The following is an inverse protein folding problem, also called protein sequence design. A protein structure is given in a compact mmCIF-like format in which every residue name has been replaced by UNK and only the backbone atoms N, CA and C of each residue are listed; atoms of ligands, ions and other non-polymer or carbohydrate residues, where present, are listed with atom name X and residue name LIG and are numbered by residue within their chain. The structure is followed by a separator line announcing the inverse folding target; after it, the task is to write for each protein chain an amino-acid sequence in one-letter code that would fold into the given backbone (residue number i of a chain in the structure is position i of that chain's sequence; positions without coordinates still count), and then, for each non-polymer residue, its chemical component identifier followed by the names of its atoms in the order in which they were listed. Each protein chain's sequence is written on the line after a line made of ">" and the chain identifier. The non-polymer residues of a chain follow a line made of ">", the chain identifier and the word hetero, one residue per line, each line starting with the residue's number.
data_IF_949703993626
#
_entry.id   IF_949703993626
#
_cell.length_a   1.000
_cell.length_b   1.000
_cell.length_c   1.000
_cell.angle_alpha   90.00
_cell.angle_beta   90.00
_cell.angle_gamma   90.00
#
_symmetry.space_group_name_H-M   'P 1'
#
loop_
_entity.id
_entity.type
_entity.pdbx_description
1 polymer ?
#
# COMPACT_ATOMS: atom_id res chain seq x y z
N UNK A 1 5.83 13.57 -5.97
CA UNK A 1 5.77 11.90 -5.23
C UNK A 1 4.97 10.77 -5.68
N UNK A 2 5.31 9.74 -6.42
CA UNK A 2 4.70 9.13 -6.65
C UNK A 2 3.97 7.96 -5.23
N UNK A 3 2.69 7.55 -5.76
CA UNK A 3 2.14 6.63 -4.55
C UNK A 3 2.57 5.48 -4.85
N UNK A 4 2.85 4.13 -2.95
CA UNK A 4 3.23 3.48 -3.19
C UNK A 4 2.14 2.59 -2.52
N UNK A 5 1.61 1.34 -3.58
CA UNK A 5 0.49 0.28 -3.01
C UNK A 5 1.62 -1.09 -2.98
N UNK A 6 1.15 -1.85 -1.68
CA UNK A 6 1.36 -3.20 -1.55
C UNK A 6 0.59 -4.17 -1.92
N UNK A 7 1.32 -5.45 -2.56
CA UNK A 7 0.23 -6.69 -2.92
C UNK A 7 0.74 -7.74 -1.54
N UNK A 8 -0.32 -7.96 -0.96
CA UNK A 8 -0.21 -8.90 0.08
C UNK A 8 -0.36 -10.33 -0.58
N UNK A 9 0.52 -11.16 0.33
CA UNK A 9 -0.05 -13.26 -0.37
C UNK A 9 -1.49 -12.63 0.33
N UNK A 10 -2.35 -13.72 -0.56
CA UNK A 10 -3.55 -14.32 -0.52
C UNK A 10 -3.48 -15.41 0.72
N UNK A 11 -2.28 -16.00 0.59
CA UNK A 11 -1.81 -17.20 1.55
C UNK A 11 -1.62 -16.78 2.96
N UNK A 12 -2.53 -17.43 4.08
CA UNK A 12 -2.30 -16.71 5.35
C UNK A 12 -1.81 -17.98 6.16
N UNK A 13 -0.79 -17.91 6.93
CA UNK A 13 -0.27 -18.86 7.44
C UNK A 13 -0.67 -18.36 9.17
N UNK A 14 -0.64 -17.15 9.55
CA UNK A 14 -0.72 -16.84 10.82
C UNK A 14 -1.34 -15.89 10.68
N UNK A 15 -2.90 -15.64 11.26
CA UNK A 15 -4.09 -14.39 10.91
C UNK A 15 -3.42 -12.98 11.92
N UNK A 16 -2.57 -13.28 12.70
CA UNK A 16 -2.50 -12.15 13.94
C UNK A 16 -1.11 -10.82 13.22
N UNK A 17 -0.19 -11.86 12.69
CA UNK A 17 0.76 -10.99 12.03
C UNK A 17 0.57 -10.61 10.59
N UNK A 18 -0.07 -11.66 9.61
CA UNK A 18 -0.62 -11.20 8.63
C UNK A 18 -1.67 -9.70 8.70
N UNK A 19 -2.69 -9.50 9.81
CA UNK A 19 -3.33 -8.15 10.09
C UNK A 19 -2.36 -7.71 10.67
N UNK A 20 -1.24 -7.85 11.52
CA UNK A 20 -0.44 -6.65 11.97
C UNK A 20 0.30 -6.16 10.82
N UNK A 21 0.64 -6.98 9.71
CA UNK A 21 1.60 -6.33 8.92
C UNK A 21 0.72 -5.21 8.31
N UNK A 22 -0.68 -5.49 7.92
CA UNK A 22 -1.39 -4.48 7.08
C UNK A 22 -1.63 -3.66 7.73
N UNK A 23 -1.65 -3.03 9.02
CA UNK A 23 -1.36 -2.21 9.48
C UNK A 23 -0.47 -0.92 10.21
N UNK A 24 0.99 -2.13 10.28
CA UNK A 24 2.11 -1.93 9.60
C UNK A 24 2.53 -1.03 8.20
N UNK A 25 2.00 -1.14 7.49
CA UNK A 25 2.16 -0.95 6.16
C UNK A 25 1.43 0.33 5.60
N UNK A 26 -0.14 0.56 6.56
CA UNK A 26 -0.87 1.66 6.16
C UNK A 26 0.13 2.69 7.17
N UNK A 27 0.41 2.24 8.46
CA UNK A 27 1.24 3.35 9.33
C UNK A 27 2.52 3.85 9.07
N UNK A 28 3.08 2.70 7.94
CA UNK A 28 4.32 3.59 7.31
C UNK A 28 4.14 4.34 5.96
N UNK A 29 3.11 4.77 5.30
CA UNK A 29 2.63 5.26 4.38
C UNK A 29 2.20 4.42 3.04
N UNK A 30 1.63 3.29 3.07
CA UNK A 30 1.36 2.75 1.96
C UNK A 30 -0.48 3.21 1.34
N UNK A 31 -0.02 3.64 0.69
CA UNK A 31 -1.20 4.23 0.03
C UNK A 31 -2.77 3.26 -0.27
N UNK A 32 -1.97 2.23 -1.08
CA UNK A 32 -2.64 1.24 -1.94
C UNK A 32 -2.14 -0.42 -0.69
N UNK A 33 -3.77 -1.40 -0.51
CA UNK A 33 -3.34 -2.50 -0.66
C UNK A 33 -4.32 -3.10 -1.22
N UNK A 34 -3.58 -4.38 -1.96
CA UNK A 34 -3.99 -5.32 -2.69
C UNK A 34 -3.13 -6.87 -2.70
N UNK A 35 -4.34 -7.65 -3.20
CA UNK A 35 -4.02 -9.20 -2.80
C UNK A 35 -3.82 -10.06 -3.81
N UNK A 36 -2.78 -11.15 -4.02
CA UNK A 36 -2.03 -12.05 -5.11
C UNK A 36 -3.38 -12.56 -5.68
N UNK A 37 -3.63 -12.64 -6.92
CA UNK A 37 -4.72 -13.54 -7.58
C UNK A 37 -6.11 -13.44 -7.53
N UNK A 38 -6.93 -14.17 -8.01
CA UNK A 38 -8.35 -14.34 -7.37
C UNK A 38 -8.45 -15.16 -6.67
N UNK A 39 -8.10 -14.92 -5.53
CA UNK A 39 -7.95 -16.41 -4.28
C UNK A 39 -9.34 -16.15 -3.91
N UNK A 40 -10.35 -17.66 -3.59
CA UNK A 40 -11.56 -17.81 -3.01
C UNK A 40 -12.02 -16.74 -1.51
N UNK A 41 -10.48 -16.84 -1.06
CA UNK A 41 -11.41 -15.67 0.49
C UNK A 41 -10.78 -14.86 0.25
N UNK A 42 -10.45 -13.78 -1.06
CA UNK A 42 -9.72 -12.60 -1.16
C UNK A 42 -11.16 -11.73 -0.70
N UNK A 43 -12.18 -11.64 -0.26
CA UNK A 43 -13.23 -11.05 0.64
C UNK A 43 -13.27 -10.95 1.48
N UNK A 44 -12.96 -12.10 2.55
CA UNK A 44 -12.66 -12.14 3.58
C UNK A 44 -11.28 -11.81 4.01
N UNK A 45 -10.12 -11.51 3.32
CA UNK A 45 -9.39 -10.80 3.82
C UNK A 45 -9.32 -9.34 3.16
N UNK A 46 -9.55 -9.20 2.34
CA UNK A 46 -9.90 -7.91 2.31
C UNK A 46 -10.77 -7.35 3.52
N UNK A 47 -11.87 -7.61 4.10
CA UNK A 47 -12.51 -6.77 4.70
C UNK A 47 -11.93 -7.78 6.53
N UNK A 48 -11.13 -8.50 6.53
CA UNK A 48 -10.19 -8.29 7.67
C UNK A 48 -9.47 -7.11 7.47
N UNK A 49 -8.62 -6.73 6.54
CA UNK A 49 -7.75 -5.92 6.22
C UNK A 49 -8.63 -4.60 6.14
N UNK A 50 -9.76 -3.93 5.86
CA UNK A 50 -10.56 -3.47 6.13
C UNK A 50 -11.32 -2.63 7.44
N UNK A 51 -11.41 -3.99 8.27
CA UNK A 51 -11.88 -4.08 9.82
C UNK A 51 -10.66 -3.21 10.67
N UNK A 52 -9.23 -3.65 10.05
CA UNK A 52 -8.11 -3.18 10.58
C UNK A 52 -7.15 -2.13 10.41
N UNK A 53 -7.79 -1.24 9.46
CA UNK A 53 -6.98 -0.33 8.91
C UNK A 53 -8.00 0.78 8.56
N UNK A 54 -7.27 2.11 8.63
CA UNK A 54 -8.62 3.39 8.69
C UNK A 54 -8.35 4.07 7.34
N UNK A 55 -7.49 4.04 6.52
CA UNK A 55 -6.85 5.27 5.49
C UNK A 55 -6.54 4.59 4.07
N UNK A 56 -5.87 3.51 4.78
CA UNK A 56 -4.98 2.99 3.10
C UNK A 56 -6.18 2.99 1.78
N UNK A 57 -6.27 2.78 0.65
CA UNK A 57 -6.92 2.31 -0.22
C UNK A 57 -7.23 0.60 -0.69
N UNK A 58 -7.98 -0.22 -0.78
CA UNK A 58 -8.05 -1.04 -0.68
C UNK A 58 -8.70 -1.78 -2.43
N UNK A 59 -7.69 -2.51 -3.86
CA UNK A 59 -7.91 -2.34 -4.57
C UNK A 59 -9.08 -4.05 -4.78
N UNK A 60 -10.34 -3.94 -5.00
CA UNK A 60 -11.68 -4.81 -5.12
C UNK A 60 -11.86 -4.39 -6.81
N UNK A 61 -11.38 -5.07 -7.33
CA UNK A 61 -11.43 -5.47 -9.11
C UNK A 61 -13.03 -6.85 -8.89
N UNK A 62 -14.06 -6.76 -9.77
CA UNK A 62 -15.17 -7.22 -10.31
C UNK A 62 -16.13 -6.86 -9.19
N UNK A 63 -17.04 -8.29 -8.77
CA UNK A 63 -18.11 -7.53 -7.81
C UNK A 63 -18.57 -8.02 -6.62
N UNK A 64 -17.93 -6.89 -5.87
CA UNK A 64 -17.58 -7.19 -4.37
C UNK A 64 -18.64 -6.95 -3.48
N UNK A 65 -18.85 -7.91 -2.51
CA UNK A 65 -20.12 -7.53 -1.83
C UNK A 65 -20.22 -6.63 -0.75
N UNK A 66 -21.70 -6.31 -0.55
CA UNK A 66 -22.18 -5.22 0.23
C UNK A 66 -21.41 -4.81 1.67
N UNK A 67 -21.34 -5.99 2.41
CA UNK A 67 -20.31 -5.62 3.56
C UNK A 67 -19.24 -5.40 3.61
N UNK A 68 -18.18 -5.63 2.43
CA UNK A 68 -16.92 -5.28 2.37
C UNK A 68 -17.27 -3.77 1.89
N UNK A 69 -17.95 -3.15 1.28
CA UNK A 69 -18.06 -1.56 0.83
C UNK A 69 -18.24 -1.18 2.25
N UNK A 70 -19.28 -1.99 3.46
CA UNK A 70 -19.53 -0.83 4.32
C UNK A 70 -18.34 -1.17 5.02
N UNK A 71 -17.88 -2.10 5.27
CA UNK A 71 -16.29 -2.08 5.95
C UNK A 71 -15.48 -1.14 5.69
N UNK A 72 -14.75 -1.10 4.01
CA UNK A 72 -14.22 -0.05 3.88
C UNK A 72 -14.49 1.22 3.91
N UNK A 73 -15.44 1.66 3.81
CA UNK A 73 -15.79 2.97 4.75
C UNK A 73 -15.59 3.70 3.46
N UNK A 74 -15.79 3.56 2.24
CA UNK A 74 -15.08 3.78 0.99
C UNK A 74 -14.00 4.36 0.64
N UNK A 75 -13.12 3.43 0.76
CA UNK A 75 -11.86 3.07 0.78
C UNK A 75 -11.44 1.85 -0.54
N UNK A 76 -12.40 1.11 -0.94
CA UNK A 76 -12.59 0.50 -2.28
C UNK A 76 -12.15 0.55 -3.05
N UNK A 77 -11.17 0.61 -4.77
CA UNK A 77 -10.86 0.90 -5.54
C UNK A 77 -10.97 -0.08 -6.16
N UNK A 78 -11.99 -0.16 -7.75
CA UNK A 78 -12.12 -1.31 -8.69
C UNK A 78 -10.63 -0.87 -10.03
N UNK A 79 -10.82 0.30 -10.15
CA UNK A 79 -9.64 1.19 -11.45
C UNK A 79 -9.30 2.45 -10.71
N UNK A 80 -8.48 2.80 -10.40
CA UNK A 80 -8.23 4.14 -9.62
C UNK A 80 -8.01 5.39 -10.79
N UNK A 81 -7.96 4.75 -12.14
CA UNK A 81 -7.73 5.90 -13.23
C UNK A 81 -6.31 6.38 -12.98
N UNK A 82 -5.48 5.78 -12.36
CA UNK A 82 -3.83 5.90 -11.94
C UNK A 82 -3.45 5.27 -12.89
N UNK A 83 -1.99 5.42 -12.92
CA UNK A 83 -0.99 4.77 -14.09
C UNK A 83 -0.47 3.48 -12.68
N UNK A 84 -0.91 2.47 -11.69
CA UNK A 84 0.04 1.85 -11.56
C UNK A 84 0.87 0.75 -12.04
N UNK A 85 2.18 0.77 -11.47
CA UNK A 85 3.35 0.07 -11.98
C UNK A 85 3.62 -1.15 -11.37
N UNK A 86 3.45 -2.45 -11.68
CA UNK A 86 4.23 -3.43 -11.21
C UNK A 86 5.68 -3.40 -11.11
N UNK A 87 5.99 -3.32 -9.57
CA UNK A 87 7.73 -3.43 -9.85
C UNK A 87 7.87 -4.74 -8.83
N UNK A 88 9.27 -4.85 -8.74
CA UNK A 88 9.39 -5.82 -7.65
C UNK A 88 10.48 -5.23 -6.58
N UNK A 89 10.66 -6.04 -5.83
CA UNK A 89 10.91 -5.27 -4.02
C UNK A 89 12.60 -4.84 -4.32
N UNK A 90 12.53 -3.59 -4.43
CA UNK A 90 13.81 -3.05 -4.62
C UNK A 90 15.21 -3.63 -3.15
N UNK A 91 16.08 -3.49 -3.75
CA UNK A 91 17.02 -4.50 -3.38
C UNK A 91 17.94 -3.77 -1.89
N UNK A 92 17.80 -2.47 -1.86
CA UNK A 92 17.78 -1.02 -1.03
C UNK A 92 17.54 0.05 -1.14
N UNK A 93 17.60 0.94 -0.58
CA UNK A 93 17.33 2.47 -0.54
C UNK A 93 17.94 3.39 -1.51
N UNK A 94 19.07 2.88 -2.13
CA UNK A 94 19.30 3.37 -3.31
C UNK A 94 18.40 3.07 -4.18
N UNK A 95 18.67 1.68 -4.42
CA UNK A 95 17.46 1.28 -5.20
C UNK A 95 16.16 1.78 -5.38
N UNK A 96 15.56 1.81 -4.25
CA UNK A 96 14.10 2.10 -3.99
C UNK A 96 13.98 3.94 -4.67
N UNK A 97 15.10 4.47 -3.99
CA UNK A 97 15.01 6.24 -4.58
C UNK A 97 15.08 6.13 -6.13
N UNK A 98 15.76 5.38 -6.23
CA UNK A 98 16.57 5.35 -8.41
C UNK A 98 14.89 4.92 -8.70
N UNK A 99 13.95 3.58 -8.70
CA UNK A 99 12.87 3.34 -8.80
C UNK A 99 11.61 4.33 -8.84
N UNK A 100 11.92 4.81 -7.66
CA UNK A 100 10.31 5.85 -7.71
C UNK A 100 10.90 7.08 -8.42
N UNK A 101 11.66 7.60 -9.09
CA UNK A 101 12.30 8.61 -9.86
C UNK A 101 12.18 8.01 -11.24
N UNK A 102 12.78 7.10 -11.75
CA UNK A 102 12.59 6.51 -12.65
C UNK A 102 11.05 6.17 -12.88
N UNK A 103 9.90 5.97 -12.65
CA UNK A 103 9.16 5.67 -12.33
C UNK A 103 7.71 6.93 -12.35
N UNK A 104 8.10 8.12 -11.74
CA UNK A 104 7.43 9.10 -11.83
C UNK A 104 7.97 9.71 -13.10
N UNK A 105 9.02 9.77 -13.67
CA UNK A 105 9.77 10.04 -15.42
C UNK A 105 9.14 9.89 -16.15
N UNK A 106 8.86 8.25 -15.95
CA UNK A 106 7.53 7.63 -16.96
C UNK A 106 6.35 7.76 -16.91
N UNK A 107 5.73 8.60 -16.08
CA UNK A 107 4.66 9.04 -15.91
C UNK A 107 3.63 8.28 -14.87
N UNK A 108 4.35 7.26 -14.22
CA UNK A 108 3.16 6.64 -13.62
C UNK A 108 2.85 7.50 -12.49
N UNK A 109 1.72 6.87 -11.70
CA UNK A 109 1.18 7.78 -10.31
C UNK A 109 1.04 6.95 -9.60
N UNK A 110 1.40 5.68 -9.26
CA UNK A 110 1.84 4.51 -8.17
C UNK A 110 2.37 3.69 -8.66
N UNK A 111 3.16 2.74 -7.73
CA UNK A 111 3.87 1.74 -7.83
C UNK A 111 3.33 0.70 -7.37
N UNK A 112 3.49 -0.74 -7.65
CA UNK A 112 3.06 -1.98 -6.75
C UNK A 112 3.86 -2.79 -6.41
N UNK A 113 4.38 -2.99 -5.12
CA UNK A 113 5.18 -4.00 -4.64
C UNK A 113 4.68 -5.12 -4.17
N UNK A 114 5.35 -5.98 -4.39
CA UNK A 114 4.92 -7.51 -3.63
C UNK A 114 5.54 -7.49 -2.07
N UNK A 115 4.50 -7.79 -1.27
CA UNK A 115 4.74 -8.19 -0.05
C UNK A 115 6.11 -8.55 0.21
N UNK A 116 7.13 -7.63 1.15
CA UNK A 116 8.64 -8.13 2.12
C UNK A 116 8.65 -7.40 3.14
N UNK A 117 8.88 -8.48 4.30
CA UNK A 117 9.26 -8.00 5.57
C UNK A 117 9.45 -6.18 5.37
N UNK A 118 11.00 -6.16 5.14
CA UNK A 118 11.86 -5.10 4.58
C UNK A 118 11.01 -3.78 4.55
N UNK A 119 10.09 -4.05 3.07
CA UNK A 119 9.20 -2.59 3.29
C UNK A 119 8.41 -1.25 4.10
N UNK A 120 8.56 -2.52 5.29
CA UNK A 120 8.12 -0.95 6.46
C UNK A 120 8.98 -0.44 6.55
N UNK A 121 10.44 -0.98 6.84
CA UNK A 121 11.48 -0.24 6.96
C UNK A 121 11.64 1.01 6.18
N UNK A 122 11.48 0.86 4.90
CA UNK A 122 11.73 1.55 3.68
C UNK A 122 10.31 2.84 3.34
N UNK A 123 9.28 2.06 3.64
CA UNK A 123 8.07 3.41 3.43
C UNK A 123 8.91 4.01 5.02
N UNK A 124 8.76 3.57 6.37
CA UNK A 124 8.39 4.28 7.23
C UNK A 124 9.77 5.41 7.45
N UNK A 125 10.81 5.82 6.63
CA UNK A 125 11.64 6.71 6.35
C UNK A 125 11.11 7.78 4.80
N UNK A 126 10.41 8.50 4.52
CA UNK A 126 10.09 9.08 3.07
C UNK A 126 11.50 10.19 3.76
N UNK A 127 11.93 10.71 2.51
CA UNK A 127 13.01 11.20 2.30
C UNK A 127 12.99 12.76 3.61
N UNK A 128 13.89 13.43 4.12
CA UNK A 128 13.99 14.47 5.51
C UNK A 128 13.41 15.58 4.97
N UNK A 129 13.23 15.94 3.21
CA UNK A 129 12.76 16.90 2.62
C UNK A 129 11.00 17.35 3.05
N UNK A 130 10.46 16.42 3.58
CA UNK A 130 8.41 16.93 3.66
C UNK A 130 8.72 17.67 5.47
N UNK A 131 9.77 17.89 5.85
CA UNK A 131 10.36 18.33 7.12
C UNK A 131 10.54 20.24 7.13
N UNK A 132 10.00 20.58 5.83
CA UNK A 132 9.63 21.92 5.43
C UNK A 132 8.84 22.90 6.78
N UNK A 133 8.03 22.18 7.55
CA UNK A 133 7.45 22.70 8.60
C UNK A 133 8.32 22.97 9.88
N UNK A 134 9.01 22.28 9.65
CA UNK A 134 9.92 22.56 11.22
C UNK A 134 11.28 23.57 11.08
N UNK A 135 10.80 24.56 9.83
CA UNK A 135 11.76 26.09 10.27
C UNK A 135 10.96 26.95 10.71
N UNK A 136 9.79 27.18 11.10
CA UNK A 136 9.25 28.10 12.31
C UNK A 136 8.75 28.35 13.06
N UNK A 137 10.05 28.75 14.22
CA UNK A 137 9.66 28.98 15.39
C UNK A 137 11.40 29.29 15.77
N UNK A 138 11.85 30.37 15.29
CA UNK A 138 13.15 31.04 15.87
C UNK A 138 12.42 32.57 15.39
N UNK A 139 11.64 33.56 16.51
CA UNK A 139 11.34 34.79 16.66
C UNK A 139 11.36 35.09 18.01
#
# INVERSE_FOLDING_TARGET
>A
MIKVGVRMPSDVDDAGDYLANARALEAAGAGLITLDGEAPDRWVLLGAIAAVTERVQLLADGSEPESLRALSRGRLVADSGESWVEVDVPADRASWVAMLEDQESAGATGVIIPWDPRLIDLLRNPDPDDRSDLLIATG
#
